data_IF_031978825339
#
_entry.id   IF_031978825339
#
_cell.length_a   1.000
_cell.length_b   1.000
_cell.length_c   1.000
_cell.angle_alpha   90.00
_cell.angle_beta   90.00
_cell.angle_gamma   90.00
#
_symmetry.space_group_name_H-M   'P 1'
#
loop_
_entity.id
_entity.type
_entity.pdbx_description
1 polymer ?
#
# COMPACT_ATOMS: atom_id res chain seq x y z
N UNK A 1 4.03 5.26 11.81
CA UNK A 1 3.59 3.76 12.40
C UNK A 1 3.65 2.89 13.34
N UNK A 2 2.16 2.59 13.87
CA UNK A 2 2.80 1.83 15.42
C UNK A 2 2.35 0.31 14.86
N UNK A 3 3.67 -0.30 16.39
CA UNK A 3 3.09 -1.63 16.49
C UNK A 3 2.39 -2.43 17.45
N UNK A 4 1.81 -3.44 17.11
CA UNK A 4 0.93 -3.86 18.37
C UNK A 4 0.82 -5.04 18.07
N UNK A 5 0.60 -5.98 19.07
CA UNK A 5 0.75 -7.89 18.95
C UNK A 5 -0.10 -8.42 19.94
N UNK A 6 -1.16 -9.01 19.75
CA UNK A 6 -2.29 -9.92 20.50
C UNK A 6 -2.27 -11.16 19.71
N UNK A 7 -1.68 -12.10 20.89
CA UNK A 7 -1.24 -13.54 20.43
C UNK A 7 -0.09 -13.29 19.52
N UNK A 8 -0.50 -14.29 18.62
CA UNK A 8 0.69 -14.34 17.30
C UNK A 8 0.22 -13.37 16.14
N UNK A 9 -1.12 -12.42 16.44
CA UNK A 9 -0.80 -11.28 15.55
C UNK A 9 0.04 -10.30 15.47
N UNK A 10 0.57 -9.46 14.82
CA UNK A 10 1.52 -8.83 14.74
C UNK A 10 0.46 -7.43 13.98
N UNK A 11 0.54 -5.94 14.36
CA UNK A 11 -0.80 -5.16 13.50
C UNK A 11 0.14 -3.97 13.31
N UNK A 12 0.63 -3.83 12.42
CA UNK A 12 1.03 -2.29 12.23
C UNK A 12 -0.10 -1.05 12.13
N UNK A 13 -0.29 -0.20 12.65
CA UNK A 13 -1.15 1.25 12.32
C UNK A 13 -0.46 1.94 11.79
N UNK A 14 -0.61 2.09 10.56
CA UNK A 14 -0.33 3.59 9.49
C UNK A 14 -0.64 4.62 9.85
N UNK A 15 -0.05 5.65 10.59
CA UNK A 15 -1.06 6.91 11.02
C UNK A 15 0.03 7.88 11.29
N UNK A 16 0.26 9.01 10.21
CA UNK A 16 0.71 10.15 10.42
C UNK A 16 -0.13 11.70 10.66
N UNK A 17 -1.14 11.20 11.45
CA UNK A 17 -2.41 12.11 11.52
C UNK A 17 -2.99 12.71 10.59
N UNK A 18 -2.93 13.05 9.05
CA UNK A 18 -3.31 12.89 8.04
C UNK A 18 -4.03 11.93 7.12
N UNK A 19 -3.10 12.28 6.03
CA UNK A 19 -3.16 11.22 4.97
C UNK A 19 -2.33 9.61 4.43
N UNK A 20 -1.82 9.17 5.89
CA UNK A 20 -0.97 8.12 5.91
C UNK A 20 0.33 8.42 4.45
N UNK A 21 0.65 9.42 4.65
CA UNK A 21 1.76 9.39 3.05
C UNK A 21 3.21 8.58 3.79
N UNK A 22 3.34 8.00 2.32
CA UNK A 22 5.34 7.51 2.50
C UNK A 22 5.56 8.02 2.23
N UNK A 23 6.30 9.14 3.42
CA UNK A 23 7.09 10.13 3.47
C UNK A 23 8.65 9.00 4.16
N UNK A 24 9.97 9.35 3.98
CA UNK A 24 11.10 8.86 4.45
C UNK A 24 10.63 8.79 6.11
N UNK A 25 10.26 9.33 6.95
CA UNK A 25 9.85 9.03 8.57
C UNK A 25 8.98 7.85 8.36
N UNK A 26 7.58 7.98 7.39
CA UNK A 26 6.96 6.78 7.78
C UNK A 26 7.23 5.24 7.12
N UNK A 27 8.28 5.64 6.13
CA UNK A 27 9.01 4.30 5.65
C UNK A 27 9.96 3.94 6.19
N UNK A 28 10.37 4.95 7.60
CA UNK A 28 11.53 4.34 8.32
C UNK A 28 10.76 3.33 9.39
N UNK A 29 9.40 4.40 9.75
CA UNK A 29 8.69 4.02 11.00
C UNK A 29 7.97 2.12 10.45
N UNK A 30 7.58 2.25 9.44
CA UNK A 30 7.30 0.85 8.95
C UNK A 30 8.30 -0.21 9.22
N UNK A 31 9.59 -0.04 8.66
CA UNK A 31 10.72 -0.75 8.21
C UNK A 31 10.98 -1.09 10.09
N UNK A 32 10.98 -0.28 10.96
CA UNK A 32 11.48 -0.52 12.87
C UNK A 32 10.12 -1.37 13.30
N UNK A 33 8.70 -1.34 12.92
CA UNK A 33 8.10 -2.11 12.56
C UNK A 33 8.44 -3.92 12.29
N UNK A 34 8.36 -3.52 10.98
CA UNK A 34 8.61 -5.19 10.88
C UNK A 34 10.06 -5.65 11.01
N UNK A 35 11.31 -5.12 11.98
CA UNK A 35 11.84 -5.55 12.32
C UNK A 35 11.74 -6.22 13.64
N UNK A 36 10.21 -5.70 14.54
CA UNK A 36 9.88 -6.71 15.66
C UNK A 36 8.75 -7.53 15.22
N UNK A 37 8.49 -7.74 14.46
CA UNK A 37 7.50 -8.41 13.50
C UNK A 37 8.48 -10.34 13.55
N UNK A 38 7.80 -11.01 14.60
CA UNK A 38 8.37 -12.25 14.77
C UNK A 38 8.13 -12.66 13.19
N UNK A 39 8.99 -13.54 12.79
CA UNK A 39 9.10 -14.57 11.42
C UNK A 39 9.23 -15.61 11.41
N UNK A 40 9.56 -16.52 12.93
CA UNK A 40 8.98 -17.82 12.74
C UNK A 40 7.31 -18.42 12.39
N UNK A 41 6.73 -17.57 13.31
CA UNK A 41 5.33 -17.92 13.70
C UNK A 41 4.29 -16.68 13.49
N UNK A 42 2.83 -16.63 13.65
CA UNK A 42 1.56 -15.96 13.61
C UNK A 42 1.25 -15.26 12.26
N UNK A 43 0.79 -14.29 11.75
CA UNK A 43 0.28 -13.49 11.21
C UNK A 43 0.80 -12.00 11.12
N UNK A 44 0.95 -10.94 10.05
CA UNK A 44 1.26 -9.69 9.94
C UNK A 44 -0.60 -9.25 9.51
N UNK A 45 -0.81 -7.94 9.77
CA UNK A 45 -2.11 -7.21 9.96
C UNK A 45 -1.58 -5.86 9.71
N UNK A 46 -1.20 -5.34 8.32
CA UNK A 46 -1.51 -3.80 7.88
C UNK A 46 -2.69 -3.37 7.87
N UNK A 47 -3.10 -2.08 8.45
CA UNK A 47 -3.96 -1.11 8.73
C UNK A 47 -3.65 0.26 8.66
N UNK A 48 -4.63 1.27 8.09
CA UNK A 48 -4.55 2.30 8.44
C UNK A 48 -5.49 3.28 9.24
N UNK A 49 -5.55 4.26 9.17
CA UNK A 49 -6.46 4.69 10.56
C UNK A 49 -7.82 4.87 9.82
N UNK A 50 -9.19 5.39 10.70
CA UNK A 50 -10.39 5.52 9.97
C UNK A 50 -10.52 6.39 8.88
N UNK A 51 -11.20 5.65 7.45
CA UNK A 51 -11.50 6.61 6.30
C UNK A 51 -10.04 6.32 5.23
N UNK A 52 -8.73 6.31 5.99
CA UNK A 52 -7.58 6.42 5.33
C UNK A 52 -6.38 5.44 5.80
N UNK A 53 -6.20 4.45 4.58
CA UNK A 53 -5.48 3.22 4.40
C UNK A 53 -4.07 3.97 4.17
N UNK A 54 -3.82 4.81 3.10
CA UNK A 54 -2.54 5.72 2.71
C UNK A 54 -2.98 6.61 1.38
N UNK A 55 -2.47 7.44 1.18
CA UNK A 55 -2.64 7.98 -0.17
C UNK A 55 -1.12 8.09 -0.97
N UNK A 56 0.03 7.05 -0.31
CA UNK A 56 0.76 7.04 -0.99
C UNK A 56 1.96 7.67 -1.13
N UNK A 57 2.95 8.23 -2.15
CA UNK A 57 4.49 9.02 -1.46
C UNK A 57 3.73 10.56 -0.88
N UNK A 58 4.52 11.13 -0.30
CA UNK A 58 4.63 12.51 0.27
C UNK A 58 4.89 13.57 -0.93
N UNK A 59 4.05 14.13 -1.48
CA UNK A 59 3.76 14.74 -2.71
C UNK A 59 3.95 15.99 -2.21
N UNK A 60 4.57 16.30 -0.97
CA UNK A 60 5.31 18.01 -0.60
C UNK A 60 6.83 17.79 -1.04
N UNK A 61 7.61 16.55 -0.85
CA UNK A 61 9.10 16.00 -1.02
C UNK A 61 8.97 16.04 -2.40
N UNK A 62 8.18 15.73 -3.60
CA UNK A 62 8.03 15.88 -4.83
C UNK A 62 7.64 17.17 -5.74
N UNK A 63 7.27 17.61 -5.22
CA UNK A 63 6.41 19.41 -5.01
C UNK A 63 7.66 20.00 -5.09
N UNK A 64 8.52 19.84 -4.17
CA UNK A 64 9.98 20.89 -3.39
C UNK A 64 10.82 20.68 -4.83
N UNK A 65 10.93 19.96 -5.52
CA UNK A 65 12.17 19.75 -6.69
C UNK A 65 12.98 19.27 -6.43
N UNK A 66 13.31 18.75 -5.29
CA UNK A 66 14.69 18.58 -4.66
C UNK A 66 14.58 16.54 -5.41
N UNK A 67 15.24 16.68 -6.68
CA UNK A 67 15.17 15.50 -7.40
C UNK A 67 15.77 13.86 -6.48
N UNK A 68 17.02 14.26 -5.46
CA UNK A 68 17.35 13.68 -4.96
C UNK A 68 16.91 12.96 -4.07
N UNK A 69 16.23 13.93 -3.05
CA UNK A 69 15.15 13.41 -2.09
C UNK A 69 13.97 12.68 -2.24
N UNK A 70 13.38 13.25 -3.75
CA UNK A 70 12.17 12.18 -4.46
C UNK A 70 12.80 11.10 -4.90
N UNK A 71 14.08 10.78 -5.64
CA UNK A 71 14.61 9.51 -5.63
C UNK A 71 14.33 8.61 -4.88
N UNK A 72 15.47 9.36 -3.26
CA UNK A 72 15.70 8.44 -2.40
C UNK A 72 14.46 8.03 -1.46
N UNK A 73 13.38 8.54 -1.67
CA UNK A 73 12.45 8.57 -1.11
C UNK A 73 11.53 7.48 -1.84
N UNK A 74 11.67 7.53 -2.94
CA UNK A 74 10.66 6.48 -4.15
C UNK A 74 11.49 4.72 -3.77
N UNK A 75 13.10 5.58 -4.44
CA UNK A 75 13.90 3.58 -3.62
C UNK A 75 13.39 3.29 -2.38
N UNK A 76 13.55 4.15 -1.59
CA UNK A 76 13.12 3.36 0.04
C UNK A 76 11.60 2.66 0.14
N UNK A 77 10.24 3.11 -0.39
CA UNK A 77 9.51 2.90 -0.59
C UNK A 77 9.60 1.78 -1.65
N UNK A 78 10.09 1.64 -2.91
CA UNK A 78 10.16 0.62 -3.17
C UNK A 78 10.75 -0.64 -2.78
N UNK A 79 11.84 -0.44 -2.20
CA UNK A 79 12.16 -1.08 -1.31
C UNK A 79 11.77 -1.71 0.25
N UNK A 80 10.92 -0.91 0.50
CA UNK A 80 9.73 -1.41 1.46
C UNK A 80 8.86 -2.41 0.90
N UNK A 81 7.69 -2.01 0.06
CA UNK A 81 7.34 -3.04 -1.14
C UNK A 81 7.81 -4.12 -1.23
N UNK A 82 9.02 -4.68 -1.93
CA UNK A 82 10.28 -5.34 -1.83
C UNK A 82 10.18 -6.74 -0.83
N UNK A 83 10.70 -6.18 0.35
CA UNK A 83 10.66 -6.72 1.89
C UNK A 83 9.09 -6.70 1.97
N UNK A 84 7.95 -6.21 2.09
CA UNK A 84 6.54 -7.01 2.29
C UNK A 84 6.56 -7.95 1.73
N UNK A 85 6.59 -7.89 0.29
CA UNK A 85 5.80 -8.95 -0.85
C UNK A 85 6.84 -10.26 -0.48
N UNK A 86 8.17 -10.09 0.14
CA UNK A 86 8.90 -11.01 0.48
C UNK A 86 9.05 -11.59 2.08
N UNK A 87 8.43 -11.16 3.08
CA UNK A 87 8.24 -11.21 4.11
C UNK A 87 7.81 -12.91 4.11
N UNK A 88 8.40 -13.45 5.06
CA UNK A 88 8.04 -14.66 5.35
C UNK A 88 7.15 -15.20 5.99
N UNK A 89 5.74 -14.63 6.22
CA UNK A 89 4.54 -14.96 7.02
C UNK A 89 3.11 -14.21 6.14
N UNK A 90 2.39 -15.27 6.47
CA UNK A 90 1.18 -14.31 5.71
C UNK A 90 1.13 -12.58 6.19
N UNK A 91 0.26 -12.04 5.37
CA UNK A 91 0.23 -10.58 5.63
C UNK A 91 -1.20 -10.15 5.10
N UNK A 92 -2.19 -10.27 5.82
CA UNK A 92 -3.48 -9.36 5.68
C UNK A 92 -3.42 -7.81 5.48
N UNK A 93 -3.92 -7.43 4.76
CA UNK A 93 -4.43 -5.48 4.54
C UNK A 93 -5.26 -5.72 4.85
N UNK A 94 -5.82 -4.63 6.68
CA UNK A 94 -7.24 -4.11 6.73
C UNK A 94 -6.81 -2.98 6.04
N UNK A 95 -7.61 -2.63 4.88
CA UNK A 95 -7.96 -1.50 3.89
C UNK A 95 -9.60 -0.77 4.43
N UNK A 96 -8.61 0.29 5.58
CA UNK A 96 -9.34 0.92 6.62
C UNK A 96 -10.22 2.37 5.76
N UNK A 97 -10.08 2.51 4.62
CA UNK A 97 -10.78 3.43 4.06
C UNK A 97 -9.53 3.54 2.27
N UNK A 98 -9.31 4.81 1.60
CA UNK A 98 -8.69 5.22 0.52
C UNK A 98 -7.37 4.61 0.78
N UNK A 99 -7.16 4.17 -0.44
CA UNK A 99 -5.39 3.49 -0.61
C UNK A 99 -5.24 3.57 -2.04
N UNK A 100 -4.27 5.03 -2.16
CA UNK A 100 -3.68 5.50 -3.70
C UNK A 100 -2.45 5.36 -3.72
N UNK A 101 -2.58 5.22 -5.01
CA UNK A 101 -1.19 4.92 -5.59
C UNK A 101 0.13 3.86 -4.88
N UNK A 102 0.89 4.37 -4.03
CA UNK A 102 1.80 3.42 -3.52
C UNK A 102 0.59 2.80 -2.33
N UNK A 103 -0.33 3.49 -1.28
CA UNK A 103 -1.09 3.00 -1.28
C UNK A 103 -1.85 1.57 -1.81
N UNK A 104 -2.13 1.41 -2.91
CA UNK A 104 -2.84 0.41 -3.56
C UNK A 104 -1.51 -0.61 -3.90
N UNK A 105 -0.37 -0.37 -3.96
CA UNK A 105 0.53 -1.22 -4.07
C UNK A 105 1.31 -1.73 -2.96
N UNK A 106 1.05 -1.11 -1.77
CA UNK A 106 1.19 -1.93 -0.47
C UNK A 106 0.16 -2.84 -0.55
N UNK A 107 -1.39 -3.02 -0.59
CA UNK A 107 -2.19 -3.96 -0.89
C UNK A 107 -2.03 -4.71 -1.89
N UNK A 108 -1.50 -5.08 -2.85
CA UNK A 108 -0.96 -5.53 -3.75
C UNK A 108 0.04 -6.72 -3.18
N UNK A 109 0.82 -6.20 -2.37
CA UNK A 109 2.26 -7.05 -1.92
C UNK A 109 1.25 -7.84 -0.63
N UNK A 110 0.36 -7.65 0.01
CA UNK A 110 -0.69 -7.90 0.63
C UNK A 110 -0.94 -9.72 0.10
N UNK A 111 -1.10 -10.54 1.25
CA UNK A 111 -1.33 -11.95 0.95
C UNK A 111 -3.56 -11.70 0.75
N UNK A 112 -3.77 -11.18 1.39
CA UNK A 112 -5.23 -11.03 2.10
C UNK A 112 -5.19 -9.28 1.78
N UNK A 113 -6.82 -9.12 0.98
CA UNK A 113 -6.69 -7.59 1.36
C UNK A 113 -8.57 -7.74 1.93
N UNK A 114 -8.57 -7.14 3.10
CA UNK A 114 -10.02 -6.97 3.13
C UNK A 114 -10.03 -5.55 3.37
N UNK A 115 -11.45 -5.30 2.88
CA UNK A 115 -11.58 -3.71 2.96
C UNK A 115 -13.09 -2.78 3.61
N UNK A 116 -13.03 -1.76 3.78
CA UNK A 116 -14.42 -1.73 4.88
C UNK A 116 -15.00 -0.85 3.55
N UNK A 117 -16.30 -1.41 3.85
CA UNK A 117 -17.45 -0.48 3.15
C UNK A 117 -17.44 0.96 3.42
N UNK A 118 -17.68 1.80 2.45
CA UNK A 118 -17.99 3.10 2.67
C UNK A 118 -17.42 3.81 1.07
N UNK A 119 -17.87 5.00 1.14
CA UNK A 119 -17.06 5.81 0.28
C UNK A 119 -15.75 6.11 0.01
N UNK A 120 -15.05 5.06 -0.25
CA UNK A 120 -13.52 5.12 -0.64
C UNK A 120 -13.14 4.81 -1.73
N UNK A 121 -11.57 4.85 -2.08
CA UNK A 121 -11.67 4.70 -3.40
C UNK A 121 -9.83 3.92 -3.10
N UNK A 122 -9.74 2.88 -4.15
CA UNK A 122 -8.06 2.18 -4.47
C UNK A 122 -7.93 2.24 -5.44
N UNK A 123 -6.78 2.51 -6.43
CA UNK A 123 -6.34 2.66 -7.34
C UNK A 123 -4.59 3.11 -7.56
N UNK A 124 -4.06 2.99 -8.67
CA UNK A 124 -2.95 3.82 -9.05
C UNK A 124 -3.22 4.64 -10.56
N UNK A 125 -3.04 5.74 -9.56
CA UNK A 125 -3.33 7.54 -10.74
C UNK A 125 -1.97 7.88 -10.47
N UNK A 126 -0.86 6.93 -11.22
CA UNK A 126 0.24 7.60 -11.59
C UNK A 126 0.01 8.30 -12.68
N UNK A 127 -0.44 7.49 -14.07
CA UNK A 127 -0.63 8.28 -15.41
C UNK A 127 -1.34 9.61 -15.25
N UNK A 128 -2.35 9.76 -14.27
CA UNK A 128 -3.11 11.22 -14.09
C UNK A 128 -2.23 12.00 -13.29
N UNK A 129 -1.26 11.84 -12.90
CA UNK A 129 -0.51 12.56 -11.74
C UNK A 129 0.87 12.63 -12.68
N UNK A 130 1.10 12.26 -13.85
CA UNK A 130 2.04 12.49 -15.07
C UNK A 130 3.67 11.53 -14.37
N UNK A 131 3.36 10.68 -13.42
CA UNK A 131 4.31 10.03 -12.47
C UNK A 131 4.82 8.22 -13.34
N UNK A 132 6.02 8.34 -13.75
CA UNK A 132 6.34 6.52 -13.96
C UNK A 132 6.24 5.51 -13.30
N UNK A 133 5.72 4.84 -13.87
CA UNK A 133 5.41 3.05 -12.64
C UNK A 133 6.78 2.69 -13.02
N UNK A 134 7.31 2.36 -12.27
CA UNK A 134 8.49 1.17 -12.45
C UNK A 134 8.51 -0.45 -12.42
N UNK A 135 9.03 -0.80 -13.78
CA UNK A 135 9.27 -2.32 -14.17
C UNK A 135 8.17 -3.16 -12.69
N UNK A 136 9.15 -3.03 -11.40
CA UNK A 136 8.74 -4.08 -10.47
C UNK A 136 7.46 -3.78 -9.72
N UNK A 137 6.48 -2.50 -9.94
CA UNK A 137 5.47 -1.96 -9.96
C UNK A 137 4.52 -2.87 -10.91
N UNK A 138 4.68 -2.59 -11.94
CA UNK A 138 4.53 -3.11 -13.06
C UNK A 138 3.71 -4.67 -12.88
N UNK A 139 5.02 -5.51 -12.66
CA UNK A 139 5.29 -6.42 -12.49
C UNK A 139 4.07 -7.17 -11.01
N UNK A 140 4.30 -6.18 -10.11
CA UNK A 140 3.44 -6.50 -8.97
C UNK A 140 1.89 -6.61 -9.21
N UNK A 141 1.22 -5.53 -9.88
CA UNK A 141 -0.22 -5.29 -10.39
C UNK A 141 0.00 -6.35 -11.21
N UNK A 142 0.58 -6.46 -12.44
CA UNK A 142 0.21 -8.19 -13.47
C UNK A 142 0.06 -9.22 -12.48
N UNK A 143 0.81 -9.07 -11.68
CA UNK A 143 0.38 -10.46 -10.58
C UNK A 143 -0.84 -10.21 -10.04
N UNK A 144 -1.53 -9.19 -9.46
CA UNK A 144 -2.34 -9.05 -8.35
C UNK A 144 -3.64 -8.83 -9.11
N UNK A 145 -3.74 -7.55 -10.23
CA UNK A 145 -5.25 -7.11 -11.27
C UNK A 145 -5.41 -8.34 -11.81
N UNK A 146 -6.85 -8.33 -12.21
CA UNK A 146 -7.54 -9.82 -12.68
C UNK A 146 -7.13 -9.09 -14.28
N UNK A 147 -7.08 -9.81 -15.24
CA UNK A 147 -6.79 -9.81 -16.51
C UNK A 147 -7.53 -8.77 -17.38
N UNK A 148 -8.86 -8.50 -17.44
CA UNK A 148 -9.73 -7.80 -17.53
C UNK A 148 -9.57 -6.56 -17.42
N UNK A 149 -8.78 -6.12 -16.23
CA UNK A 149 -8.67 -4.68 -15.37
C UNK A 149 -7.11 -4.51 -15.68
N UNK A 150 -6.40 -5.45 -16.17
CA UNK A 150 -5.02 -4.28 -15.99
C UNK A 150 -4.83 -3.08 -16.63
N UNK A 151 -5.48 -3.02 -17.94
CA UNK A 151 -4.92 -2.12 -18.69
C UNK A 151 -5.87 -0.68 -17.94
N UNK A 152 -7.09 -1.05 -17.45
CA UNK A 152 -7.63 0.09 -17.15
C UNK A 152 -7.15 0.35 -15.76
N UNK A 153 -6.68 -0.33 -14.95
CA UNK A 153 -5.95 0.33 -13.82
C UNK A 153 -4.90 0.69 -13.73
N UNK A 154 -3.60 0.45 -14.82
CA UNK A 154 -2.40 1.22 -14.79
C UNK A 154 -2.82 2.05 -16.01
N UNK A 155 -2.83 1.97 -17.16
CA UNK A 155 -2.99 3.19 -18.42
C UNK A 155 -4.46 3.95 -17.95
N UNK A 156 -5.10 3.22 -17.89
CA UNK A 156 -6.31 3.83 -17.75
C UNK A 156 -6.35 5.13 -16.64
N UNK A 157 -5.49 4.52 -15.28
CA UNK A 157 -5.58 5.33 -14.24
C UNK A 157 -6.77 4.99 -13.56
N UNK A 158 -7.76 3.62 -13.48
CA UNK A 158 -8.98 3.98 -13.04
C UNK A 158 -8.85 3.77 -11.68
N UNK A 159 -9.87 4.67 -10.76
CA UNK A 159 -9.81 4.62 -9.54
C UNK A 159 -11.13 3.03 -9.28
N UNK A 160 -11.30 2.61 -8.28
CA UNK A 160 -11.95 1.53 -7.92
C UNK A 160 -12.92 2.31 -6.59
N UNK A 161 -14.10 2.05 -6.47
CA UNK A 161 -14.32 2.09 -4.67
C UNK A 161 -14.05 0.58 -4.46
N UNK A 162 -14.19 0.25 -3.20
CA UNK A 162 -14.03 -0.62 -2.19
C UNK A 162 -14.36 -1.84 -2.90
N UNK A 163 -15.81 -1.78 -3.38
CA UNK A 163 -16.44 -3.20 -3.42
C UNK A 163 -15.80 -3.22 -5.15
N UNK A 164 -16.19 -2.60 -6.32
CA UNK A 164 -15.57 -3.10 -7.23
C UNK A 164 -14.19 -3.16 -7.05
N UNK A 165 -13.20 -3.27 -5.83
CA UNK A 165 -12.16 -3.31 -6.17
C UNK A 165 -11.71 -5.18 -5.86
N UNK A 166 -12.61 -5.83 -6.17
CA UNK A 166 -12.99 -7.27 -5.54
C UNK A 166 -12.45 -8.12 -7.26
N UNK A 167 -13.51 -7.47 -8.02
CA UNK A 167 -13.42 -8.14 -9.45
C UNK A 167 -12.54 -7.17 -10.06
N UNK A 168 -11.76 -6.40 -9.62
CA UNK A 168 -10.24 -5.99 -10.05
C UNK A 168 -9.15 -6.58 -9.71
N UNK A 169 -9.50 -7.59 -8.38
CA UNK A 169 -8.43 -8.27 -7.70
C UNK A 169 -7.35 -7.28 -7.04
N UNK A 170 -8.05 -6.31 -6.30
CA UNK A 170 -7.30 -5.03 -5.43
C UNK A 170 -7.74 -5.66 -4.20
N UNK A 171 -8.94 -6.21 -4.25
CA UNK A 171 -9.24 -6.36 -2.45
C UNK A 171 -9.79 -8.24 -2.55
N UNK A 172 -9.79 -8.47 -1.48
CA UNK A 172 -10.57 -10.12 -1.73
C UNK A 172 -11.93 -9.87 -0.87
N UNK A 173 -12.05 -9.59 0.50
CA UNK A 173 -13.42 -9.43 0.63
C UNK A 173 -13.90 -7.66 1.06
N UNK A 174 -15.07 -7.72 1.50
CA UNK A 174 -15.69 -6.71 1.80
C UNK A 174 -16.43 -6.31 3.14
N UNK A 175 -15.93 -5.77 4.11
CA UNK A 175 -16.78 -6.16 5.88
C UNK A 175 -17.39 -4.58 5.84
#
# INVERSE_FOLDING_TARGET
ATLTSEDDISIITLDDGKANVFSPKMIQDVNECLDKVPTESGALIITGRDGMFSAGFDLKIISAGDMQATMDMSLSGFKLLSRLFSFPRPILAACSGHGIALGTFLLCCCDYRVGVKGDYMIGANEMRTNMVIPIPILELINYRVSPGHKYRAILGAEMYSIENGIDAGLIDEVV
#
